data_IF_299684454495
#
_entry.id   IF_299684454495
#
_cell.length_a   1.000
_cell.length_b   1.000
_cell.length_c   1.000
_cell.angle_alpha   90.00
_cell.angle_beta   90.00
_cell.angle_gamma   90.00
#
_symmetry.space_group_name_H-M   'P 1'
#
loop_
_entity.id
_entity.type
_entity.pdbx_description
1 polymer ?
#
# COMPACT_ATOMS: atom_id res chain seq x y z
N UNK A 1 -0.83 -16.01 -25.77
CA UNK A 1 -0.97 -15.86 -24.31
C UNK A 1 -1.65 -14.86 -23.65
N UNK A 2 -3.26 -14.93 -23.22
CA UNK A 2 -3.20 -13.56 -22.51
C UNK A 2 -2.86 -13.59 -21.86
N UNK A 3 -2.25 -11.89 -21.41
CA UNK A 3 -1.43 -11.53 -20.47
C UNK A 3 -2.44 -11.47 -18.98
N UNK A 4 -2.19 -12.14 -17.93
CA UNK A 4 -3.02 -11.80 -16.42
C UNK A 4 -3.02 -10.06 -16.52
N UNK A 5 -4.41 -9.73 -15.85
CA UNK A 5 -4.96 -8.67 -15.60
C UNK A 5 -4.07 -8.08 -14.66
N UNK A 6 -2.90 -7.55 -14.57
CA UNK A 6 -2.02 -7.00 -13.27
C UNK A 6 -2.64 -5.62 -12.71
N UNK A 7 -3.48 -5.80 -11.20
CA UNK A 7 -4.29 -4.85 -10.59
C UNK A 7 -2.88 -4.18 -10.00
N UNK A 8 -2.95 -2.82 -9.65
CA UNK A 8 -2.72 -2.28 -8.87
C UNK A 8 -3.14 -1.97 -7.48
N UNK A 9 -2.92 -1.63 -6.59
CA UNK A 9 -3.42 -1.09 -5.42
C UNK A 9 -3.14 0.26 -4.93
N UNK A 10 -3.39 1.48 -4.66
CA UNK A 10 -3.00 2.58 -4.68
C UNK A 10 -3.46 3.40 -3.60
N UNK A 11 -2.74 3.11 -2.05
CA UNK A 11 -3.21 4.02 -0.70
C UNK A 11 -2.85 5.05 -0.43
N UNK A 12 -3.64 5.99 -0.25
CA UNK A 12 -3.64 7.50 -0.07
C UNK A 12 -3.04 8.09 1.24
N UNK A 13 -3.75 6.75 2.35
CA UNK A 13 -4.22 7.84 3.29
C UNK A 13 -4.22 5.83 4.63
N UNK A 14 -3.47 6.63 5.80
CA UNK A 14 -4.31 5.54 6.55
C UNK A 14 -5.32 5.23 7.12
N UNK A 15 -6.12 6.32 6.39
CA UNK A 15 -7.43 5.95 6.76
C UNK A 15 -8.78 5.58 5.77
N UNK A 16 -9.37 4.43 5.87
CA UNK A 16 -10.90 4.68 4.36
C UNK A 16 -11.88 5.20 4.59
N UNK A 17 -12.60 6.25 3.28
CA UNK A 17 -13.27 6.73 3.13
C UNK A 17 -13.37 7.85 4.05
N UNK A 18 -14.32 8.62 4.31
CA UNK A 18 -14.47 10.13 4.74
C UNK A 18 -15.64 9.62 5.58
N UNK A 19 -15.33 10.60 6.72
CA UNK A 19 -16.34 11.06 8.32
C UNK A 19 -15.61 10.32 9.47
N UNK A 20 -15.81 9.54 9.91
CA UNK A 20 -15.47 9.24 11.38
C UNK A 20 -13.62 8.58 11.35
N UNK A 21 -12.89 8.84 11.69
CA UNK A 21 -11.47 8.53 11.78
C UNK A 21 -11.11 7.52 12.18
N UNK A 22 -11.18 6.93 12.98
CA UNK A 22 -11.84 6.00 14.16
C UNK A 22 -12.20 4.54 13.12
N UNK A 23 -13.49 4.76 12.79
CA UNK A 23 -14.35 4.38 11.74
C UNK A 23 -12.80 3.93 10.35
N UNK A 24 -12.82 4.45 9.99
CA UNK A 24 -11.78 5.00 8.83
C UNK A 24 -10.63 3.99 9.31
N UNK A 25 -9.85 4.17 10.21
CA UNK A 25 -8.31 3.42 10.53
C UNK A 25 -8.79 2.08 10.82
N UNK A 26 -10.27 2.16 10.98
CA UNK A 26 -10.50 0.43 11.45
C UNK A 26 -11.21 -0.19 9.72
N UNK A 27 -11.61 0.57 8.63
CA UNK A 27 -11.62 0.56 8.15
C UNK A 27 -10.50 -0.40 6.88
N UNK A 28 -9.45 1.05 6.86
CA UNK A 28 -8.05 0.96 6.22
C UNK A 28 -7.55 -0.78 6.83
N UNK A 29 -7.61 -1.02 8.02
CA UNK A 29 -7.27 -2.25 8.71
C UNK A 29 -7.59 -3.62 7.95
N UNK A 30 -9.04 -3.78 8.05
CA UNK A 30 -9.84 -4.33 7.23
C UNK A 30 -9.33 -4.85 6.00
N UNK A 31 -9.04 -3.62 5.23
CA UNK A 31 -8.71 -3.97 3.98
C UNK A 31 -7.53 -4.34 3.58
N UNK A 32 -6.44 -3.48 4.20
CA UNK A 32 -5.29 -4.79 4.22
C UNK A 32 -5.20 -6.19 4.48
N UNK A 33 -5.71 -6.40 5.60
CA UNK A 33 -5.92 -7.95 5.72
C UNK A 33 -6.56 -8.71 4.63
N UNK A 34 -7.89 -8.22 4.02
CA UNK A 34 -8.42 -8.40 3.27
C UNK A 34 -7.89 -8.97 1.93
N UNK A 35 -7.02 -7.78 1.29
CA UNK A 35 -6.11 -8.31 0.19
C UNK A 35 -4.96 -9.52 -0.24
N UNK A 36 -4.67 -9.48 1.43
CA UNK A 36 -4.03 -11.22 1.13
C UNK A 36 -5.18 -12.37 0.74
N UNK A 37 -6.02 -12.05 0.89
CA UNK A 37 -7.58 -13.49 0.37
C UNK A 37 -7.73 -13.15 -0.68
N UNK A 38 -7.39 -11.87 -1.36
CA UNK A 38 -7.67 -11.55 -2.73
C UNK A 38 -7.11 -12.28 -4.09
N UNK A 39 -8.11 -13.13 -4.98
CA UNK A 39 -7.89 -13.86 -6.37
C UNK A 39 -8.45 -13.05 -7.39
N UNK A 40 -7.31 -12.21 -8.35
CA UNK A 40 -6.17 -12.88 -8.20
C UNK A 40 -5.52 -11.60 -7.16
N UNK A 41 -4.38 -11.54 -6.59
CA UNK A 41 -3.53 -11.04 -5.46
C UNK A 41 -2.94 -9.49 -6.35
N UNK A 42 -2.59 -8.34 -5.82
CA UNK A 42 -2.63 -7.44 -6.55
C UNK A 42 -1.14 -7.81 -7.35
N UNK A 43 -0.87 -7.07 -8.19
CA UNK A 43 0.82 -7.21 -8.56
C UNK A 43 1.60 -6.04 -7.59
N UNK A 44 1.34 -4.92 -7.34
CA UNK A 44 2.16 -4.22 -6.63
C UNK A 44 1.12 -3.28 -5.50
N UNK A 45 1.34 -2.38 -4.49
CA UNK A 45 0.65 -1.71 -3.56
C UNK A 45 1.49 -0.34 -3.36
N UNK A 46 1.07 0.43 -3.55
CA UNK A 46 1.60 1.86 -3.30
C UNK A 46 1.18 2.77 -2.11
N UNK A 47 1.95 3.24 -1.67
CA UNK A 47 1.50 3.81 -0.24
C UNK A 47 2.26 5.50 -0.20
N UNK A 48 1.17 6.13 -0.15
CA UNK A 48 1.70 8.20 -0.33
C UNK A 48 0.79 8.58 0.50
N UNK A 49 1.25 9.82 0.46
CA UNK A 49 0.97 10.76 2.12
C UNK A 49 0.77 10.06 3.45
N UNK A 50 -0.54 10.17 4.43
CA UNK A 50 -0.50 9.44 5.06
C UNK A 50 -0.29 8.01 5.60
N UNK A 51 -0.11 7.43 4.23
CA UNK A 51 -0.22 6.12 4.32
C UNK A 51 0.61 5.06 4.31
N UNK A 52 2.04 5.93 4.14
CA UNK A 52 3.41 5.39 5.18
C UNK A 52 3.72 4.92 6.12
N UNK A 53 2.51 5.43 6.96
CA UNK A 53 2.33 5.48 8.17
C UNK A 53 1.76 3.52 8.58
N UNK A 54 1.66 3.60 7.34
CA UNK A 54 0.91 1.94 7.60
C UNK A 54 2.03 1.00 7.14
N UNK A 55 3.04 1.38 6.66
CA UNK A 55 4.56 0.32 6.57
C UNK A 55 5.58 0.26 7.55
N UNK A 56 4.86 1.03 8.70
CA UNK A 56 6.08 0.93 9.88
C UNK A 56 6.10 -0.23 10.91
N UNK A 57 7.26 -0.32 11.44
CA UNK A 57 6.69 -1.80 12.25
C UNK A 57 5.94 -1.95 13.62
N UNK A 58 5.36 -0.60 13.89
CA UNK A 58 4.60 -0.62 14.74
C UNK A 58 3.19 -0.74 14.62
N UNK A 59 2.96 -0.61 12.92
CA UNK A 59 1.78 -0.36 12.33
C UNK A 59 0.90 -2.24 13.11
N UNK A 60 -0.21 -1.66 13.01
CA UNK A 60 -1.05 -3.19 13.60
C UNK A 60 -1.71 -3.93 11.93
N UNK A 61 -1.02 -3.31 10.73
CA UNK A 61 -1.16 -3.57 9.74
C UNK A 61 0.05 -4.69 8.99
N UNK A 62 1.78 -3.90 9.59
CA UNK A 62 2.73 -4.57 9.03
C UNK A 62 2.79 -5.76 8.49
N UNK A 63 2.53 -7.02 9.72
CA UNK A 63 2.74 -7.98 9.00
C UNK A 63 1.93 -8.68 7.95
N UNK A 64 0.74 -7.92 7.99
CA UNK A 64 -0.16 -8.53 6.92
C UNK A 64 0.47 -8.00 5.43
N UNK A 65 1.03 -6.61 5.14
CA UNK A 65 2.23 -6.12 4.49
C UNK A 65 3.23 -7.09 3.91
N UNK A 66 3.84 -7.54 5.29
CA UNK A 66 4.95 -8.73 5.08
C UNK A 66 4.36 -10.06 4.75
N UNK A 67 3.14 -10.15 4.68
CA UNK A 67 2.70 -11.46 4.03
C UNK A 67 2.48 -11.33 2.54
N UNK A 68 2.07 -10.19 2.27
CA UNK A 68 2.10 -9.76 0.79
C UNK A 68 3.13 -9.55 0.05
N UNK A 69 4.31 -9.20 0.50
CA UNK A 69 5.43 -9.30 0.03
C UNK A 69 5.78 -10.56 -0.24
N UNK A 70 5.74 -11.61 0.61
CA UNK A 70 6.09 -13.30 0.84
C UNK A 70 5.06 -13.85 -0.66
N UNK A 71 3.93 -13.06 -0.99
CA UNK A 71 2.56 -13.77 -1.98
C UNK A 71 3.79 -13.22 -3.11
N UNK A 72 4.39 -12.49 -3.02
CA UNK A 72 5.20 -11.41 -4.40
C UNK A 72 4.56 -10.21 -4.95
N UNK A 73 3.32 -9.73 -4.16
CA UNK A 73 3.10 -8.16 -4.46
C UNK A 73 4.90 -7.39 -3.62
N UNK A 74 4.64 -6.16 -4.96
CA UNK A 74 5.68 -5.37 -4.38
C UNK A 74 5.05 -4.32 -3.77
N UNK A 75 5.55 -3.66 -3.17
CA UNK A 75 5.18 -2.58 -1.84
C UNK A 75 6.27 -1.13 -2.15
N UNK A 76 5.51 -0.26 -2.52
CA UNK A 76 6.32 0.47 -2.82
C UNK A 76 5.94 2.37 -1.92
N UNK A 77 6.97 2.78 -1.33
CA UNK A 77 6.41 3.66 -0.66
C UNK A 77 7.44 5.24 -0.58
N UNK A 78 6.29 5.85 -0.87
CA UNK A 78 6.60 7.41 -1.35
C UNK A 78 7.92 8.16 -0.66
N UNK A 79 9.03 7.86 -0.51
CA UNK A 79 9.88 8.36 0.10
C UNK A 79 10.04 9.68 0.71
N UNK A 80 9.35 10.72 -0.21
CA UNK A 80 9.37 12.07 0.05
C UNK A 80 7.95 12.52 1.65
N UNK A 81 7.36 11.16 1.43
CA UNK A 81 5.47 11.08 2.63
C UNK A 81 7.31 10.49 3.68
N UNK A 82 7.41 9.62 3.92
CA UNK A 82 8.62 9.05 4.80
C UNK A 82 9.60 9.86 5.45
N UNK A 83 10.27 10.72 4.87
CA UNK A 83 11.04 12.11 5.27
C UNK A 83 9.88 13.27 6.22
N UNK A 84 9.45 13.21 4.99
CA UNK A 84 7.96 14.25 6.23
C UNK A 84 7.13 13.79 7.31
N UNK A 85 7.37 12.55 7.25
CA UNK A 85 6.86 12.02 8.83
C UNK A 85 8.24 11.47 9.61
N UNK A 86 8.85 11.72 9.62
CA UNK A 86 10.50 11.59 9.67
C UNK A 86 10.27 9.69 10.59
N UNK A 87 9.94 8.81 9.29
CA UNK A 87 9.86 7.68 9.49
C UNK A 87 10.30 6.72 8.84
N UNK A 88 11.65 7.23 7.81
CA UNK A 88 12.07 6.28 6.85
C UNK A 88 12.83 5.09 7.64
N UNK A 89 13.58 5.43 8.59
CA UNK A 89 14.43 4.31 9.58
C UNK A 89 13.31 3.62 10.19
N UNK A 90 11.95 3.20 10.24
CA UNK A 90 11.22 2.66 10.81
C UNK A 90 10.55 2.17 10.20
N UNK A 91 10.56 1.80 8.42
CA UNK A 91 9.62 1.31 8.07
C UNK A 91 10.00 -0.53 8.19
N UNK A 92 8.64 -1.25 7.97
CA UNK A 92 9.10 -2.49 8.51
C UNK A 92 8.70 -3.35 7.14
N UNK A 93 8.08 -2.97 6.17
CA UNK A 93 7.34 -3.37 5.01
C UNK A 93 7.20 -2.98 3.88
N UNK A 94 8.12 -3.25 2.55
CA UNK A 94 7.91 -2.29 1.32
C UNK A 94 9.76 -1.71 1.19
N UNK A 95 9.37 -1.08 -0.46
CA UNK A 95 10.37 -0.24 -0.58
C UNK A 95 10.50 0.88 -0.59
N UNK A 96 11.57 2.00 -0.33
CA UNK A 96 11.30 3.19 -0.27
C UNK A 96 11.19 3.91 -2.23
N UNK A 97 10.36 3.94 -2.68
CA UNK A 97 10.56 4.83 -4.02
C UNK A 97 10.03 6.00 -4.05
N UNK A 98 10.25 6.44 -4.86
CA UNK A 98 9.54 8.07 -5.39
C UNK A 98 8.58 8.38 -6.70
N UNK A 99 8.20 9.50 -6.82
CA UNK A 99 7.35 9.88 -7.52
C UNK A 99 6.92 9.48 -9.43
N UNK A 100 8.27 9.02 -9.49
CA UNK A 100 8.54 8.96 -10.74
C UNK A 100 8.25 7.10 -11.28
N UNK A 101 8.55 6.20 -10.34
CA UNK A 101 8.19 4.87 -10.37
C UNK A 101 7.01 4.73 -9.71
N UNK A 102 6.34 5.72 -8.91
CA UNK A 102 4.91 5.82 -8.82
C UNK A 102 3.84 5.90 -9.73
N UNK A 103 4.32 6.37 -10.48
CA UNK A 103 3.29 7.34 -12.03
C UNK A 103 3.88 5.86 -13.10
N UNK A 104 4.96 5.50 -13.46
CA UNK A 104 5.07 4.46 -14.33
C UNK A 104 4.02 2.93 -13.68
N UNK A 105 4.05 3.21 -12.43
CA UNK A 105 3.25 2.10 -11.90
C UNK A 105 2.11 2.00 -12.15
N UNK A 106 1.32 3.25 -12.13
CA UNK A 106 0.06 3.27 -12.03
C UNK A 106 -0.36 3.66 -13.39
N UNK A 107 0.33 3.61 -13.97
CA UNK A 107 0.35 4.04 -15.58
C UNK A 107 0.42 2.81 -16.87
N UNK A 108 0.57 1.79 -16.32
CA UNK A 108 1.08 1.10 -16.96
C UNK A 108 0.42 -0.51 -16.22
N UNK A 109 -0.61 -0.12 -14.93
CA UNK A 109 -1.70 -1.14 -14.48
C UNK A 109 -2.85 -1.21 -15.57
N UNK A 110 -3.36 -2.84 -15.67
CA UNK A 110 -4.40 -2.48 -15.91
C UNK A 110 -5.81 -2.17 -15.36
N UNK A 111 -5.47 -1.87 -13.99
CA UNK A 111 -6.50 -2.07 -13.29
C UNK A 111 -5.51 -1.14 -11.83
N UNK A 112 -6.45 0.14 -11.30
CA UNK A 112 -6.31 0.82 -10.10
C UNK A 112 -7.32 0.54 -9.07
N UNK A 113 -6.73 0.06 -8.39
CA UNK A 113 -7.69 0.08 -6.65
C UNK A 113 -7.36 1.38 -5.95
N UNK A 114 -8.85 2.03 -5.00
CA UNK A 114 -7.92 2.89 -4.83
C UNK A 114 -8.97 3.30 -3.25
N UNK A 115 -8.63 2.80 -1.92
CA UNK A 115 -9.43 2.32 -0.50
C UNK A 115 -10.34 4.30 -0.32
#
# INVERSE_FOLDING_TARGET
MEKEKQSVVNITSDKMGRGDDDLGGILMQSFVNTLIKLDPIPSKIIFYNSAVTLCIESSPVVDSLKELENKGVELLICGTCADFFDIKDKIGAGTISNMYTILETLNSADRVITP
#
